data_IF_907699808260
#
_entry.id   IF_907699808260
#
_cell.length_a   1.000
_cell.length_b   1.000
_cell.length_c   1.000
_cell.angle_alpha   90.00
_cell.angle_beta   90.00
_cell.angle_gamma   90.00
#
_symmetry.space_group_name_H-M   'P 1'
#
loop_
_entity.id
_entity.type
_entity.pdbx_description
1 polymer ?
#
# COMPACT_ATOMS: atom_id res chain seq x y z
N UNK A 1 -12.04 32.82 16.87
CA UNK A 1 -13.18 32.15 16.31
C UNK A 1 -12.91 30.41 16.55
N UNK A 2 -13.65 29.86 17.39
CA UNK A 2 -13.45 28.33 17.54
C UNK A 2 -13.34 27.50 15.96
N UNK A 3 -12.45 26.71 15.95
CA UNK A 3 -12.74 26.05 14.42
C UNK A 3 -13.50 24.90 15.33
N UNK A 4 -14.89 25.08 14.67
CA UNK A 4 -15.69 23.70 15.09
C UNK A 4 -14.96 22.49 14.19
N UNK A 5 -14.45 21.68 14.45
CA UNK A 5 -14.43 20.09 14.49
C UNK A 5 -15.60 19.42 14.02
N UNK A 6 -16.21 19.78 12.56
CA UNK A 6 -17.46 19.91 12.07
C UNK A 6 -16.89 18.28 11.49
N UNK A 7 -17.45 17.22 11.88
CA UNK A 7 -17.65 15.74 11.61
C UNK A 7 -18.37 15.99 9.76
N UNK A 8 -17.50 15.08 9.04
CA UNK A 8 -18.03 15.73 7.49
C UNK A 8 -19.08 14.23 7.59
N UNK A 9 -18.45 13.13 7.61
CA UNK A 9 -19.17 11.69 7.08
C UNK A 9 -18.20 11.11 8.44
N UNK A 10 -19.17 10.09 8.61
CA UNK A 10 -19.09 8.50 8.90
C UNK A 10 -19.20 7.39 8.35
N UNK A 11 -17.85 6.75 7.96
CA UNK A 11 -18.00 5.60 6.95
C UNK A 11 -17.02 4.08 7.48
N UNK A 12 -17.74 3.20 7.74
CA UNK A 12 -19.20 2.73 6.56
C UNK A 12 -19.99 3.75 7.79
N UNK A 13 -21.46 4.59 7.11
CA UNK A 13 -22.82 5.05 7.51
C UNK A 13 -23.02 4.12 8.71
N UNK A 14 -23.49 4.72 9.82
CA UNK A 14 -24.54 3.90 10.99
C UNK A 14 -25.68 3.00 10.43
N UNK A 15 -26.03 1.66 10.38
CA UNK A 15 -26.17 0.93 11.95
C UNK A 15 -24.37 -0.01 11.94
N UNK A 16 -24.04 0.35 10.13
CA UNK A 16 -22.72 -0.40 10.40
C UNK A 16 -21.47 -0.32 11.53
N UNK A 17 -21.23 -1.42 12.23
CA UNK A 17 -19.83 -0.96 12.91
C UNK A 17 -18.54 -0.45 12.89
N UNK A 18 -18.01 0.04 13.46
CA UNK A 18 -16.72 0.37 13.65
C UNK A 18 -16.35 1.51 12.43
N UNK A 19 -17.22 2.48 12.25
CA UNK A 19 -17.18 3.27 11.41
C UNK A 19 -16.38 4.72 11.76
N UNK A 20 -15.41 5.14 10.59
CA UNK A 20 -14.31 6.49 10.91
C UNK A 20 -15.17 7.28 10.57
N UNK A 21 -14.77 8.11 11.53
CA UNK A 21 -15.26 9.82 11.56
C UNK A 21 -14.34 10.25 10.51
N UNK A 22 -14.26 10.90 9.73
CA UNK A 22 -13.84 12.09 8.68
C UNK A 22 -14.30 13.26 9.40
N UNK A 23 -13.09 14.07 9.71
CA UNK A 23 -13.59 15.53 9.90
C UNK A 23 -13.04 17.15 8.77
N UNK A 24 -13.21 18.03 9.17
CA UNK A 24 -13.11 18.92 7.80
C UNK A 24 -11.51 19.05 8.05
N UNK A 25 -10.95 18.82 9.45
CA UNK A 25 -9.44 18.96 9.26
C UNK A 25 -8.43 17.67 9.02
N UNK A 26 -9.60 16.59 8.92
CA UNK A 26 -8.72 14.87 8.02
C UNK A 26 -8.40 15.95 6.19
N UNK A 27 -9.91 16.42 5.78
CA UNK A 27 -9.70 16.74 4.67
C UNK A 27 -8.77 17.91 4.13
N UNK A 28 -8.33 18.64 5.33
CA UNK A 28 -6.95 19.57 4.51
C UNK A 28 -5.71 18.64 4.49
N UNK A 29 -5.15 17.57 5.13
CA UNK A 29 -3.88 16.78 4.84
C UNK A 29 -4.28 16.21 3.27
N UNK A 30 -5.36 16.47 2.83
CA UNK A 30 -5.64 16.05 1.18
C UNK A 30 -5.04 17.16 0.06
N UNK A 31 -4.78 18.39 0.50
CA UNK A 31 -4.32 19.70 -0.18
C UNK A 31 -2.44 19.16 -0.65
N UNK A 32 -2.59 19.92 -1.67
CA UNK A 32 -0.90 19.63 -2.35
C UNK A 32 0.32 19.56 -0.97
N UNK A 33 1.21 19.24 -0.84
CA UNK A 33 2.14 19.20 0.10
C UNK A 33 1.82 18.50 1.46
N UNK A 34 0.91 18.29 1.91
CA UNK A 34 0.73 17.87 3.41
C UNK A 34 0.57 16.49 3.36
N UNK A 35 1.22 15.51 4.43
CA UNK A 35 1.21 14.64 4.54
C UNK A 35 -0.39 13.85 4.94
N UNK A 36 -0.61 12.71 4.58
CA UNK A 36 -1.61 12.18 5.01
C UNK A 36 -1.63 11.54 6.15
N UNK A 37 -3.09 11.61 6.96
CA UNK A 37 -3.40 11.58 8.41
C UNK A 37 -3.89 10.18 8.61
N UNK A 38 -3.51 9.37 9.82
CA UNK A 38 -4.00 7.93 9.80
C UNK A 38 -5.55 8.16 9.64
N UNK A 39 -6.33 8.82 9.68
CA UNK A 39 -7.85 8.99 9.59
C UNK A 39 -8.19 8.62 8.29
N UNK A 40 -7.21 9.56 7.02
CA UNK A 40 -7.41 9.53 5.63
C UNK A 40 -6.96 8.23 5.52
N UNK A 41 -5.91 7.22 5.56
CA UNK A 41 -5.14 6.40 5.71
C UNK A 41 -6.66 5.44 5.52
N UNK A 42 -6.82 5.19 6.76
CA UNK A 42 -7.72 3.98 7.30
C UNK A 42 -9.15 4.19 6.95
N UNK A 43 -9.87 5.10 6.04
CA UNK A 43 -10.87 5.50 5.63
C UNK A 43 -10.61 5.05 4.38
N UNK A 44 -10.05 5.37 3.48
CA UNK A 44 -9.97 5.28 2.01
C UNK A 44 -9.23 3.34 2.18
N UNK A 45 -8.24 3.15 2.43
CA UNK A 45 -8.19 1.61 2.77
C UNK A 45 -9.52 0.90 3.07
N UNK A 46 -10.44 1.07 3.89
CA UNK A 46 -11.67 0.52 4.47
C UNK A 46 -12.74 0.96 3.36
N UNK A 47 -12.66 1.91 2.86
CA UNK A 47 -13.47 2.20 1.50
C UNK A 47 -13.06 0.77 0.13
N UNK A 48 -11.86 1.34 0.09
CA UNK A 48 -11.54 -0.12 -0.73
C UNK A 48 -11.61 -1.93 -0.56
N UNK A 49 -11.42 -1.94 0.37
CA UNK A 49 -12.01 -3.50 0.93
C UNK A 49 -13.40 -3.39 0.96
N UNK A 50 -14.41 -2.50 1.09
CA UNK A 50 -15.27 -2.94 1.26
C UNK A 50 -16.25 -2.72 -0.01
N UNK A 51 -15.76 -1.73 -0.67
CA UNK A 51 -16.25 -1.04 -2.27
C UNK A 51 -15.94 -2.11 -3.25
N UNK A 52 -14.66 -1.68 -3.54
CA UNK A 52 -13.23 -2.09 -4.57
C UNK A 52 -12.81 -3.45 -4.74
N UNK A 53 -12.51 -4.30 -3.28
CA UNK A 53 -12.50 -5.85 -3.25
C UNK A 53 -13.82 -6.47 -3.88
N UNK A 54 -13.60 -7.31 -4.50
CA UNK A 54 -14.49 -8.89 -4.68
C UNK A 54 -14.47 -9.53 -3.46
N UNK A 55 -15.79 -9.70 -3.28
CA UNK A 55 -16.07 -10.39 -2.12
C UNK A 55 -15.34 -12.06 -1.83
N UNK A 56 -15.39 -12.92 -3.39
CA UNK A 56 -14.49 -13.76 -2.65
C UNK A 56 -12.50 -13.78 -2.04
N UNK A 57 -12.62 -12.30 -2.74
CA UNK A 57 -10.78 -12.31 -2.27
C UNK A 57 -10.77 -11.10 -0.75
N UNK A 58 -12.33 -10.35 -0.70
CA UNK A 58 -12.55 -9.73 0.70
C UNK A 58 -12.16 -11.19 1.95
N UNK A 59 -12.87 -12.15 1.76
CA UNK A 59 -13.04 -13.39 2.29
C UNK A 59 -11.32 -14.09 3.15
N UNK A 60 -10.57 -13.97 2.00
CA UNK A 60 -8.97 -13.99 1.82
C UNK A 60 -8.38 -13.01 2.17
N UNK A 61 -8.46 -11.80 2.63
CA UNK A 61 -7.62 -10.85 3.11
C UNK A 61 -8.11 -9.89 4.22
N UNK A 62 -7.38 -9.32 5.04
CA UNK A 62 -7.47 -8.46 5.75
C UNK A 62 -6.93 -7.21 6.07
N UNK A 63 -7.08 -6.50 6.20
CA UNK A 63 -6.32 -4.59 6.45
C UNK A 63 -6.44 -4.26 7.91
N UNK A 64 -5.19 -4.42 8.29
CA UNK A 64 -5.17 -3.68 9.49
C UNK A 64 -5.71 -1.85 9.59
N UNK A 65 -5.97 -1.52 10.59
CA UNK A 65 -5.84 -0.34 10.87
C UNK A 65 -4.32 0.55 11.14
N UNK A 66 -4.18 1.53 10.34
CA UNK A 66 -2.56 2.29 10.99
C UNK A 66 -2.07 2.22 12.40
N UNK A 67 -3.32 2.17 13.80
CA UNK A 67 -2.81 1.93 14.87
C UNK A 67 -2.42 0.61 15.22
N UNK A 68 -2.34 -0.63 14.16
CA UNK A 68 -1.74 -2.12 14.89
C UNK A 68 -0.08 -2.10 14.85
N UNK A 69 0.34 -1.53 13.60
CA UNK A 69 2.05 -1.73 14.07
C UNK A 69 2.57 -0.81 14.86
N UNK A 70 1.93 0.67 15.03
CA UNK A 70 2.37 1.54 15.63
C UNK A 70 2.06 1.14 17.56
N UNK A 71 0.92 0.36 17.26
CA UNK A 71 1.12 -0.51 18.88
C UNK A 71 1.67 -1.54 19.59
N UNK A 72 1.96 -2.94 18.00
CA UNK A 72 2.38 -3.66 18.42
C UNK A 72 4.39 -2.94 18.75
N UNK A 73 4.58 -2.15 17.94
CA UNK A 73 6.05 -1.43 18.06
C UNK A 73 6.90 -0.27 19.48
N UNK A 74 5.17 -0.42 20.02
CA UNK A 74 5.49 0.70 21.14
C UNK A 74 6.65 0.45 22.14
N UNK A 75 7.25 1.19 22.54
CA UNK A 75 8.02 1.43 23.54
C UNK A 75 7.68 1.18 24.98
N UNK A 76 7.83 -0.17 25.35
CA UNK A 76 7.65 -0.37 27.16
C UNK A 76 8.19 0.72 27.82
N UNK A 77 6.68 1.31 28.88
CA UNK A 77 7.20 2.10 29.20
C UNK A 77 8.02 1.56 30.99
N UNK A 78 8.92 1.61 31.83
CA UNK A 78 10.14 1.29 32.47
C UNK A 78 9.10 0.87 34.05
N UNK A 79 7.78 1.00 34.21
CA UNK A 79 7.26 0.80 35.28
C UNK A 79 5.89 -0.49 35.26
N UNK A 80 6.21 -1.03 34.37
CA UNK A 80 4.94 -2.48 34.34
C UNK A 80 5.20 -3.21 34.79
N UNK A 81 4.95 -3.69 36.19
CA UNK A 81 5.78 -4.93 37.15
C UNK A 81 5.07 -5.97 36.52
N UNK A 82 3.65 -6.46 35.78
CA UNK A 82 3.18 -7.84 35.90
C UNK A 82 3.43 -8.57 34.78
N UNK A 83 4.20 -7.78 34.05
CA UNK A 83 4.61 -8.56 32.33
C UNK A 83 6.01 -8.86 32.22
N UNK A 84 7.04 -8.27 33.25
CA UNK A 84 8.69 -8.86 33.29
C UNK A 84 9.11 -9.83 32.68
N UNK A 85 8.11 -11.30 33.35
CA UNK A 85 8.76 -12.58 33.07
C UNK A 85 8.28 -13.05 31.85
N UNK A 86 7.33 -12.43 30.83
CA UNK A 86 7.21 -12.92 29.46
C UNK A 86 8.34 -12.43 28.29
N UNK A 87 8.26 -13.48 27.62
CA UNK A 87 9.55 -13.30 26.06
C UNK A 87 8.93 -11.96 25.41
N UNK A 88 10.03 -11.01 25.04
CA UNK A 88 9.69 -9.82 24.55
C UNK A 88 8.10 -9.66 23.12
N UNK A 89 8.39 -10.58 22.37
CA UNK A 89 7.48 -11.39 21.49
C UNK A 89 6.50 -11.05 21.57
N UNK A 90 5.90 -12.05 23.00
CA UNK A 90 5.00 -11.99 23.71
C UNK A 90 4.26 -10.72 24.41
N UNK A 91 5.20 -9.99 24.60
CA UNK A 91 4.06 -8.55 25.63
C UNK A 91 4.34 -7.89 24.48
N UNK A 92 4.83 -7.78 23.23
CA UNK A 92 4.09 -6.77 21.92
C UNK A 92 2.77 -7.44 21.43
N UNK A 93 2.42 -8.72 21.46
CA UNK A 93 1.51 -9.41 21.20
C UNK A 93 0.13 -9.32 21.57
N UNK A 94 0.70 -9.49 22.99
CA UNK A 94 -0.50 -8.89 24.08
C UNK A 94 -1.10 -7.33 23.84
N UNK A 95 0.07 -6.68 23.70
CA UNK A 95 -1.07 -4.82 23.24
C UNK A 95 -1.61 -5.04 21.96
N UNK A 96 -1.57 -5.93 21.20
CA UNK A 96 -2.88 -6.02 19.77
C UNK A 96 -3.50 -7.19 20.01
N UNK A 97 -3.33 -8.43 20.96
CA UNK A 97 -4.29 -9.70 20.76
C UNK A 97 -5.87 -9.39 20.42
N UNK A 98 -6.24 -8.36 20.99
CA UNK A 98 -7.66 -8.19 20.30
C UNK A 98 -8.01 -7.46 19.00
N UNK A 99 -7.02 -6.93 18.42
CA UNK A 99 -6.99 -7.00 16.62
C UNK A 99 -7.91 -8.27 16.09
N UNK A 100 -7.23 -9.17 16.73
CA UNK A 100 -7.76 -10.83 15.66
C UNK A 100 -8.73 -11.38 16.42
N UNK A 101 -9.12 -10.66 17.53
CA UNK A 101 -10.31 -11.68 18.49
C UNK A 101 -11.19 -12.61 17.49
N UNK A 102 -11.72 -12.09 16.51
CA UNK A 102 -12.68 -12.42 15.56
C UNK A 102 -12.16 -12.95 14.21
N UNK A 103 -11.04 -12.77 13.43
CA UNK A 103 -9.84 -13.63 12.86
C UNK A 103 -9.13 -14.42 12.90
N UNK A 104 -9.01 -15.02 11.99
CA UNK A 104 -8.06 -16.00 11.81
C UNK A 104 -6.61 -15.75 10.71
N UNK A 105 -5.81 -15.17 10.84
CA UNK A 105 -4.67 -14.60 10.22
C UNK A 105 -4.43 -15.67 9.03
N UNK A 106 -4.27 -16.82 9.34
CA UNK A 106 -3.75 -18.37 8.72
C UNK A 106 -4.39 -18.71 7.79
N UNK A 107 -6.18 -18.25 7.60
CA UNK A 107 -6.37 -18.83 6.95
C UNK A 107 -6.59 -17.29 5.49
N UNK A 108 -6.06 -16.54 5.84
CA UNK A 108 -5.91 -15.15 4.57
C UNK A 108 -4.72 -15.79 3.66
N UNK A 109 -5.03 -15.19 2.39
CA UNK A 109 -4.07 -15.11 1.62
C UNK A 109 -2.96 -13.67 2.02
N UNK A 110 -3.87 -12.37 1.81
CA UNK A 110 -2.83 -11.55 1.84
C UNK A 110 -3.41 -10.59 3.86
N UNK A 111 -2.50 -9.79 3.88
CA UNK A 111 -3.19 -9.06 5.44
C UNK A 111 -2.11 -7.58 5.00
N UNK A 112 -2.65 -6.54 4.61
CA UNK A 112 -1.96 -5.35 4.56
C UNK A 112 -1.76 -4.71 6.01
N UNK A 113 -0.62 -3.99 6.14
CA UNK A 113 -0.23 -3.48 7.25
C UNK A 113 0.14 -2.16 6.95
N UNK A 114 -0.28 -1.17 6.85
CA UNK A 114 -0.10 0.32 6.58
C UNK A 114 0.92 0.59 7.87
N UNK A 115 1.68 1.53 7.94
CA UNK A 115 3.34 1.59 8.58
C UNK A 115 3.14 2.31 8.77
N UNK A 116 3.93 3.64 9.49
CA UNK A 116 3.68 5.29 9.44
C UNK A 116 5.14 5.36 10.60
N UNK A 117 6.29 5.49 10.47
CA UNK A 117 7.63 5.60 11.19
C UNK A 117 8.27 6.95 10.77
N UNK A 118 8.59 7.38 11.15
CA UNK A 118 8.90 9.17 11.58
C UNK A 118 8.42 9.81 9.87
N UNK A 119 6.95 9.92 10.06
CA UNK A 119 6.34 10.80 9.18
C UNK A 119 6.32 10.07 7.90
N UNK A 120 7.28 8.70 7.73
CA UNK A 120 7.05 8.43 6.16
C UNK A 120 6.09 7.26 6.47
N UNK A 121 5.16 6.91 5.54
CA UNK A 121 4.35 6.31 5.16
C UNK A 121 5.04 5.13 4.20
N UNK A 122 4.47 3.69 4.30
CA UNK A 122 4.67 2.78 3.79
C UNK A 122 3.67 1.18 3.71
N UNK A 123 3.69 0.79 3.28
CA UNK A 123 3.24 -0.88 3.10
C UNK A 123 3.45 -1.80 3.35
N UNK A 124 3.31 -2.71 4.47
CA UNK A 124 3.79 -4.03 4.56
C UNK A 124 2.51 -4.98 4.14
N UNK A 125 2.69 -5.95 3.34
CA UNK A 125 2.00 -7.08 2.74
C UNK A 125 2.25 -8.45 3.07
N UNK A 126 1.74 -9.17 4.07
CA UNK A 126 2.04 -10.84 4.80
C UNK A 126 1.23 -11.42 3.76
N UNK A 127 1.71 -12.14 2.42
CA UNK A 127 1.35 -12.82 1.66
C UNK A 127 0.95 -14.57 1.99
N UNK A 128 0.51 -14.80 1.98
CA UNK A 128 -0.05 -16.76 2.15
C UNK A 128 0.57 -17.27 3.48
N UNK A 129 0.17 -16.36 4.82
CA UNK A 129 0.69 -16.14 6.15
C UNK A 129 0.62 -18.18 6.31
N UNK A 130 -0.64 -18.82 5.98
CA UNK A 130 -1.11 -20.53 6.16
C UNK A 130 -0.61 -21.30 5.59
N UNK A 131 0.55 -20.86 4.67
CA UNK A 131 1.26 -22.07 4.00
C UNK A 131 2.84 -22.55 4.34
N UNK A 132 3.15 -23.57 3.92
CA UNK A 132 4.42 -24.21 5.08
C UNK A 132 5.59 -23.55 4.08
N UNK A 133 5.17 -23.78 2.84
CA UNK A 133 6.21 -23.77 1.75
C UNK A 133 5.45 -23.04 0.37
N UNK A 134 6.52 -22.93 -0.75
CA UNK A 134 5.99 -22.27 -1.91
C UNK A 134 5.33 -23.50 -2.44
N UNK A 135 4.34 -22.73 -3.47
CA UNK A 135 3.37 -23.76 -3.85
C UNK A 135 3.53 -23.32 -5.35
N UNK A 136 4.50 -23.70 -6.62
CA UNK A 136 4.26 -24.05 -7.99
C UNK A 136 2.96 -24.37 -8.87
N UNK A 137 2.34 -23.34 -9.48
CA UNK A 137 1.16 -24.21 -10.13
C UNK A 137 0.74 -23.59 -11.74
N UNK A 138 0.64 -24.52 -13.14
CA UNK A 138 0.66 -23.89 -13.98
C UNK A 138 -0.18 -22.56 -14.02
N UNK A 139 0.36 -21.32 -14.83
CA UNK A 139 -0.51 -20.33 -14.80
C UNK A 139 -1.61 -20.14 -15.87
N UNK A 140 -2.34 -20.01 -15.02
CA UNK A 140 -3.49 -19.81 -15.74
C UNK A 140 -4.22 -18.89 -17.11
N UNK A 141 -2.82 -18.18 -17.02
CA UNK A 141 -2.93 -16.95 -18.30
C UNK A 141 -1.99 -17.01 -18.97
N UNK A 142 -1.45 -17.86 -19.35
CA UNK A 142 -0.14 -18.41 -19.78
C UNK A 142 -0.84 -18.50 -21.24
N UNK A 143 0.20 -17.88 -22.20
CA UNK A 143 -0.16 -18.11 -23.70
C UNK A 143 1.13 -18.15 -24.61
N UNK A 144 1.28 -19.04 -24.76
CA UNK A 144 2.53 -19.50 -25.85
C UNK A 144 2.39 -18.04 -26.95
N UNK A 145 3.71 -17.80 -26.90
CA UNK A 145 4.19 -17.08 -28.26
C UNK A 145 4.31 -17.72 -29.30
N UNK A 146 3.93 -17.80 -30.28
CA UNK A 146 3.95 -18.87 -31.36
C UNK A 146 4.96 -17.55 -31.97
N UNK A 147 6.26 -18.42 -32.57
CA UNK A 147 6.97 -17.56 -32.95
C UNK A 147 6.80 -17.79 -34.35
N UNK A 148 6.56 -17.31 -35.09
CA UNK A 148 6.59 -17.15 -36.62
C UNK A 148 8.06 -17.05 -37.22
N UNK A 149 8.10 -18.43 -37.48
CA UNK A 149 9.58 -18.35 -38.05
C UNK A 149 9.41 -17.76 -39.93
N UNK A 150 9.24 -16.59 -39.76
CA UNK A 150 9.50 -16.20 -41.23
C UNK A 150 11.20 -16.46 -41.99
N UNK A 151 11.62 -17.39 -42.54
CA UNK A 151 12.53 -17.50 -42.87
C UNK A 151 12.99 -16.70 -44.49
N UNK A 152 13.26 -15.15 -44.05
CA UNK A 152 13.66 -14.70 -44.99
C UNK A 152 15.48 -14.93 -45.25
N UNK A 153 15.41 -15.52 -46.85
CA UNK A 153 16.06 -15.89 -47.60
C UNK A 153 16.61 -14.18 -48.36
N UNK A 154 18.08 -13.82 -47.55
CA UNK A 154 18.81 -12.84 -48.47
C UNK A 154 19.73 -13.14 -48.94
N UNK A 155 19.76 -13.13 -49.49
CA UNK A 155 21.82 -13.68 -50.71
C UNK A 155 22.40 -12.22 -50.26
N UNK A 156 23.47 -12.83 -50.28
CA UNK A 156 24.62 -11.52 -50.38
C UNK A 156 25.04 -11.32 -51.86
N UNK A 157 25.84 -10.28 -52.05
CA UNK A 157 27.07 -10.11 -52.60
C UNK A 157 28.14 -9.44 -51.81
N UNK A 158 29.12 -9.92 -51.81
CA UNK A 158 30.17 -9.45 -51.48
C UNK A 158 31.26 -8.09 -51.49
N UNK A 159 32.65 -8.48 -50.76
CA UNK A 159 33.76 -7.58 -51.03
C UNK A 159 33.33 -6.27 -50.01
N UNK A 160 34.82 -5.27 -49.29
CA UNK A 160 36.07 -6.06 -49.41
C UNK A 160 36.39 -5.22 -48.04
N UNK A 161 37.53 -5.87 -47.06
CA UNK A 161 38.88 -5.76 -47.12
C UNK A 161 39.36 -4.26 -46.27
N UNK A 162 40.05 -4.38 -45.18
CA UNK A 162 40.62 -3.71 -44.14
C UNK A 162 40.87 -3.65 -42.73
N UNK A 163 42.48 -3.92 -42.61
CA UNK A 163 42.55 -3.74 -41.19
C UNK A 163 43.26 -2.39 -41.13
N UNK A 164 43.50 -2.43 -39.69
CA UNK A 164 44.61 -1.67 -38.59
C UNK A 164 44.14 -0.48 -37.97
N UNK A 165 44.63 -0.85 -36.50
CA UNK A 165 45.27 -0.53 -35.39
C UNK A 165 45.02 1.19 -35.39
N UNK A 166 45.40 1.62 -34.03
CA UNK A 166 46.08 2.28 -33.10
C UNK A 166 46.10 4.05 -33.25
N UNK A 167 45.43 4.34 -31.72
CA UNK A 167 46.26 4.75 -30.57
C UNK A 167 45.83 6.30 -30.36
N UNK A 168 45.77 6.78 -29.17
CA UNK A 168 46.00 8.21 -28.76
C UNK A 168 45.56 9.61 -29.35
N UNK A 169 44.96 10.38 -28.64
CA UNK A 169 46.18 11.96 -27.98
C UNK A 169 44.79 12.19 -27.03
N UNK A 170 45.49 12.79 -25.77
CA UNK A 170 45.43 13.69 -24.40
C UNK A 170 44.76 14.30 -24.54
N UNK A 171 43.77 14.59 -23.42
CA UNK A 171 43.77 15.92 -22.73
C UNK A 171 43.46 17.46 -23.00
N UNK A 172 42.62 17.74 -22.71
CA UNK A 172 43.13 18.78 -21.93
C UNK A 172 41.77 20.27 -21.82
N UNK A 173 41.03 19.85 -20.56
CA UNK A 173 40.73 21.71 -20.20
C UNK A 173 39.65 22.16 -21.01
N UNK A 174 38.36 22.78 -20.10
CA UNK A 174 38.26 23.66 -19.13
C UNK A 174 36.65 24.25 -18.30
N UNK A 175 36.96 24.34 -17.57
CA UNK A 175 36.11 26.01 -16.36
C UNK A 175 35.03 24.75 -16.29
N UNK A 176 35.23 24.93 -14.74
CA UNK A 176 34.36 25.50 -13.32
C UNK A 176 33.38 26.48 -13.51
N UNK A 177 32.01 26.19 -13.39
CA UNK A 177 31.14 26.94 -12.86
C UNK A 177 30.21 26.39 -11.56
N UNK A 178 30.78 26.93 -10.56
CA UNK A 178 29.60 26.75 -9.08
C UNK A 178 28.66 27.67 -9.49
N UNK A 179 27.24 27.12 -9.17
CA UNK A 179 26.11 28.45 -8.54
C UNK A 179 25.84 27.48 -7.93
N UNK A 180 25.68 28.51 -6.66
CA UNK A 180 25.59 27.67 -5.48
C UNK A 180 24.13 28.38 -5.00
N UNK A 181 23.38 27.49 -5.10
CA UNK A 181 21.79 27.76 -4.12
C UNK A 181 21.73 26.55 -2.80
N UNK A 182 22.25 26.67 -1.59
CA UNK A 182 21.48 26.07 -0.46
C UNK A 182 20.24 26.54 0.05
N UNK A 183 19.75 25.46 0.54
CA UNK A 183 18.74 25.27 1.87
C UNK A 183 17.73 24.79 1.99
N UNK A 184 18.00 23.59 2.79
CA UNK A 184 16.52 22.97 3.07
C UNK A 184 16.87 21.68 3.38
N UNK A 185 18.08 21.11 3.30
CA UNK A 185 18.60 19.31 3.72
C UNK A 185 18.94 19.54 4.93
N UNK A 186 19.21 20.36 5.93
CA UNK A 186 19.68 20.28 7.32
C UNK A 186 18.33 20.03 8.45
N UNK A 187 17.25 19.10 8.31
CA UNK A 187 15.86 19.07 9.23
C UNK A 187 15.16 17.37 8.83
N UNK A 188 15.77 16.10 9.05
CA UNK A 188 15.76 15.00 8.83
C UNK A 188 16.94 13.86 9.47
N UNK A 189 18.41 14.74 9.25
CA UNK A 189 19.29 13.66 10.06
C UNK A 189 19.92 14.02 10.85
N UNK A 190 18.75 13.82 12.20
CA UNK A 190 19.01 13.92 13.58
C UNK A 190 18.41 12.76 14.13
N UNK A 191 18.39 11.95 14.18
CA UNK A 191 17.59 10.92 15.39
C UNK A 191 18.45 9.09 15.24
N UNK A 192 19.82 8.81 15.08
CA UNK A 192 19.98 7.53 15.08
C UNK A 192 21.39 8.28 15.64
N UNK A 193 21.96 8.38 16.83
CA UNK A 193 23.05 7.95 17.85
C UNK A 193 23.54 7.01 18.34
N UNK A 194 24.52 6.35 17.52
CA UNK A 194 25.39 5.36 17.43
C UNK A 194 25.08 3.98 18.71
N UNK A 195 25.03 3.01 17.49
CA UNK A 195 26.02 1.47 17.94
C UNK A 195 26.53 1.23 17.02
N UNK A 196 28.17 0.62 17.09
CA UNK A 196 28.55 0.25 15.91
C UNK A 196 28.40 -1.26 15.33
N UNK A 197 28.51 -1.14 13.96
CA UNK A 197 29.28 -2.49 13.39
C UNK A 197 29.68 -2.14 11.81
N UNK A 198 30.99 -2.03 11.82
CA UNK A 198 31.53 -2.55 10.56
C UNK A 198 31.02 -3.56 9.50
N UNK A 199 30.44 -3.11 8.33
CA UNK A 199 31.46 -4.10 7.34
C UNK A 199 31.09 -3.00 5.61
N UNK A 200 32.06 -2.66 4.88
CA UNK A 200 32.42 -2.58 3.81
C UNK A 200 31.25 -2.03 2.54
N UNK A 201 31.86 -0.83 1.83
CA UNK A 201 31.66 0.18 0.75
C UNK A 201 31.27 -1.39 -0.30
N UNK A 202 30.23 -0.17 -1.12
CA UNK A 202 30.62 -0.27 -2.81
C UNK A 202 29.72 0.47 -3.10
N UNK A 203 30.28 1.81 -3.41
CA UNK A 203 29.89 2.49 -4.57
C UNK A 203 29.24 2.32 -5.81
N UNK A 204 28.32 2.63 -6.19
CA UNK A 204 28.18 2.56 -8.00
C UNK A 204 27.17 4.04 -8.03
N UNK A 205 27.70 4.65 -9.04
CA UNK A 205 27.13 6.65 -9.16
C UNK A 205 26.49 6.10 -10.37
N UNK A 206 25.42 7.05 -10.56
CA UNK A 206 24.67 7.32 -11.26
C UNK A 206 24.76 7.46 -12.83
N UNK A 207 23.68 7.27 -13.96
CA UNK A 207 23.15 8.42 -14.71
C UNK A 207 22.12 7.89 -15.51
N UNK A 208 21.38 9.01 -15.61
CA UNK A 208 19.87 9.20 -15.86
C UNK A 208 20.60 9.98 -17.02
N UNK A 209 19.55 9.40 -18.53
CA UNK A 209 18.52 10.41 -19.53
C UNK A 209 17.24 10.18 -19.62
N UNK A 210 16.52 11.36 -19.85
CA UNK A 210 15.12 11.62 -19.91
C UNK A 210 14.84 12.09 -21.23
N UNK A 211 14.67 10.98 -22.18
CA UNK A 211 13.64 11.33 -23.20
C UNK A 211 12.41 11.67 -22.89
N UNK A 212 11.59 12.45 -23.68
CA UNK A 212 10.33 13.54 -23.63
C UNK A 212 9.64 12.33 -25.36
N UNK A 213 8.72 11.67 -24.86
CA UNK A 213 7.86 11.80 -25.94
C UNK A 213 6.59 11.22 -25.40
N UNK A 214 5.54 12.32 -25.73
CA UNK A 214 4.08 12.04 -25.73
C UNK A 214 3.76 11.05 -26.90
N UNK A 215 2.54 10.04 -26.22
CA UNK A 215 1.38 9.67 -27.06
C UNK A 215 0.35 8.63 -25.88
N UNK A 216 -0.68 8.85 -26.37
CA UNK A 216 -1.40 8.68 -25.30
C UNK A 216 -1.74 7.28 -25.58
N UNK A 217 -1.79 6.39 -24.63
CA UNK A 217 -3.01 5.33 -24.42
C UNK A 217 -2.95 4.54 -23.05
N UNK A 218 -3.95 4.55 -22.72
CA UNK A 218 -4.31 3.87 -21.42
C UNK A 218 -4.34 2.28 -21.07
N UNK A 219 -2.85 1.35 -21.21
CA UNK A 219 -3.00 0.80 -21.36
C UNK A 219 -1.76 0.13 -20.25
N UNK A 220 -1.46 0.30 -18.79
CA UNK A 220 -0.69 0.37 -17.92
C UNK A 220 -0.74 -1.18 -17.82
N UNK A 221 -2.30 -1.79 -17.64
CA UNK A 221 -2.51 -3.06 -16.85
C UNK A 221 -2.42 -4.14 -17.83
N UNK A 222 -1.77 -3.79 -19.23
CA UNK A 222 -1.15 -4.47 -20.36
C UNK A 222 -0.09 -5.31 -19.89
N UNK A 223 0.30 -4.22 -19.64
CA UNK A 223 2.39 -4.29 -19.65
C UNK A 223 3.12 -5.28 -18.22
N UNK A 224 2.03 -5.33 -17.11
CA UNK A 224 2.39 -6.12 -16.24
C UNK A 224 1.59 -7.70 -16.88
N UNK A 225 0.38 -7.21 -16.94
CA UNK A 225 -0.13 -8.52 -17.49
C UNK A 225 0.63 -9.69 -18.58
N UNK A 226 0.99 -8.57 -19.70
CA UNK A 226 2.28 -8.70 -20.48
C UNK A 226 3.59 -9.89 -20.16
N UNK A 227 3.82 -8.92 -18.95
CA UNK A 227 4.97 -10.37 -18.47
C UNK A 227 4.45 -11.55 -18.07
N UNK A 228 2.89 -11.72 -17.30
CA UNK A 228 2.72 -12.98 -16.59
C UNK A 228 2.30 -13.59 -17.48
N UNK A 229 1.58 -13.33 -18.51
CA UNK A 229 0.69 -14.09 -19.87
C UNK A 229 2.14 -14.92 -20.62
N UNK A 230 3.82 -14.44 -20.04
CA UNK A 230 4.28 -15.46 -21.20
C UNK A 230 5.30 -16.73 -20.18
N UNK A 231 5.05 -16.19 -18.80
CA UNK A 231 5.41 -17.23 -17.73
C UNK A 231 4.55 -18.79 -17.84
N UNK A 232 5.21 -19.44 -18.40
CA UNK A 232 4.06 -20.92 -17.82
C UNK A 232 3.57 -21.54 -16.49
N UNK A 233 4.33 -20.36 -15.07
CA UNK A 233 3.80 -21.08 -14.17
C UNK A 233 3.99 -20.33 -13.22
N UNK A 234 3.35 -19.97 -11.92
CA UNK A 234 3.14 -18.91 -10.80
C UNK A 234 3.64 -19.68 -9.92
N UNK A 235 3.94 -19.02 -8.49
CA UNK A 235 4.39 -19.04 -7.25
C UNK A 235 3.72 -18.39 -6.50
N UNK A 236 2.63 -19.38 -5.67
CA UNK A 236 2.13 -18.73 -4.13
C UNK A 236 3.03 -19.19 -2.81
N UNK A 237 4.03 -18.41 -2.69
CA UNK A 237 4.55 -18.68 -1.33
C UNK A 237 4.44 -17.68 -0.11
N UNK A 238 4.49 -18.09 1.24
CA UNK A 238 4.39 -17.29 2.44
C UNK A 238 5.63 -16.14 2.35
N UNK A 239 5.35 -15.09 2.69
CA UNK A 239 6.38 -14.18 2.29
C UNK A 239 5.96 -12.55 2.77
N UNK A 240 6.67 -11.64 2.90
CA UNK A 240 6.16 -10.44 3.70
C UNK A 240 6.74 -9.45 2.62
N UNK A 241 5.87 -8.71 1.71
CA UNK A 241 6.27 -7.94 0.78
C UNK A 241 5.96 -6.00 1.60
N UNK A 242 7.22 -5.33 1.52
CA UNK A 242 7.72 -4.04 1.83
C UNK A 242 7.24 -3.11 0.81
N UNK A 243 6.15 -2.20 0.59
CA UNK A 243 6.08 -1.27 -0.86
C UNK A 243 6.74 -0.43 -0.25
N UNK A 244 7.06 0.60 -0.33
CA UNK A 244 7.46 2.36 -0.29
C UNK A 244 8.00 2.68 -1.16
N UNK A 245 7.48 3.93 -1.56
CA UNK A 245 7.73 4.90 -2.51
C UNK A 245 8.54 5.51 -2.58
N UNK A 246 9.72 5.83 -1.27
CA UNK A 246 11.07 6.49 -0.88
C UNK A 246 11.78 5.18 -1.60
N UNK A 247 13.11 5.53 -1.92
CA UNK A 247 14.44 4.82 -1.77
C UNK A 247 14.99 4.98 -0.47
N UNK A 248 15.41 3.97 0.45
CA UNK A 248 16.07 3.73 1.56
C UNK A 248 16.40 2.91 2.25
N UNK A 249 16.40 2.33 3.41
CA UNK A 249 17.28 1.07 4.37
C UNK A 249 16.46 0.11 4.21
N UNK A 250 17.06 -0.94 4.03
CA UNK A 250 15.82 -2.10 3.78
C UNK A 250 15.05 -2.20 5.28
N UNK A 251 13.52 -2.38 5.21
CA UNK A 251 12.76 -2.21 6.37
C UNK A 251 13.22 -3.56 7.47
N UNK A 252 14.05 -4.56 7.33
CA UNK A 252 14.20 -5.82 8.32
C UNK A 252 14.14 -5.74 9.23
N UNK A 253 14.09 -4.99 10.11
CA UNK A 253 13.04 -4.60 11.39
C UNK A 253 12.01 -4.54 11.14
N UNK A 254 10.38 -4.30 11.08
CA UNK A 254 9.90 -4.41 10.29
C UNK A 254 9.05 -6.09 10.28
N UNK A 255 9.93 -6.18 9.53
CA UNK A 255 9.46 -8.03 8.61
C UNK A 255 9.92 -8.88 9.71
N UNK A 256 11.22 -8.36 10.13
CA UNK A 256 11.83 -9.45 11.81
C UNK A 256 10.09 -9.31 12.97
N UNK A 257 9.70 -8.21 13.50
CA UNK A 257 8.35 -7.98 14.14
C UNK A 257 7.11 -8.47 13.33
N UNK A 258 7.04 -8.28 12.66
CA UNK A 258 5.70 -8.94 12.09
C UNK A 258 5.90 -10.56 11.98
N UNK A 259 7.46 -11.25 11.84
CA UNK A 259 7.06 -12.41 12.03
C UNK A 259 7.31 -13.20 13.63
N UNK A 260 8.17 -12.54 14.46
CA UNK A 260 7.83 -12.20 15.36
C UNK A 260 6.69 -12.83 16.10
N UNK A 261 5.73 -11.78 15.75
CA UNK A 261 4.12 -11.31 15.70
C UNK A 261 3.26 -12.56 15.02
N UNK A 262 3.29 -13.32 13.87
CA UNK A 262 3.02 -14.25 13.17
C UNK A 262 2.98 -15.41 14.22
N UNK A 263 4.53 -15.70 14.63
CA UNK A 263 4.76 -16.70 15.91
C UNK A 263 3.77 -17.16 16.83
N UNK A 264 3.63 -15.94 17.60
CA UNK A 264 3.30 -15.95 18.99
C UNK A 264 1.69 -15.65 18.56
N UNK A 265 0.60 -15.49 17.52
CA UNK A 265 -0.60 -15.19 16.64
C UNK A 265 -0.64 -17.00 16.59
N UNK A 266 0.49 -17.43 15.89
CA UNK A 266 0.29 -18.88 15.78
C UNK A 266 -0.04 -19.61 16.81
N UNK A 267 0.97 -19.71 17.90
CA UNK A 267 0.85 -20.17 18.74
C UNK A 267 -1.09 -20.40 19.79
N UNK A 268 -1.20 -18.66 19.47
CA UNK A 268 -2.41 -18.12 20.33
C UNK A 268 -3.77 -18.96 19.55
N UNK A 269 -3.68 -18.85 17.89
CA UNK A 269 -4.81 -19.35 17.46
C UNK A 269 -4.70 -21.03 17.04
N UNK A 270 -3.67 -21.39 16.93
CA UNK A 270 -3.70 -23.09 16.80
C UNK A 270 -3.13 -24.05 18.10
N UNK A 271 -2.26 -23.85 18.99
CA UNK A 271 -2.09 -24.39 20.13
C UNK A 271 -0.97 -25.21 20.06
N UNK A 272 -0.25 -24.47 18.64
CA UNK A 272 0.93 -25.32 18.62
C UNK A 272 1.95 -24.38 18.65
N UNK A 273 3.44 -24.53 18.35
CA UNK A 273 4.55 -23.59 17.69
C UNK A 273 4.79 -23.63 16.02
N UNK A 274 5.34 -22.99 15.46
CA UNK A 274 5.51 -22.59 14.16
C UNK A 274 6.20 -21.30 14.32
N UNK A 275 7.78 -21.73 13.40
CA UNK A 275 8.74 -20.54 13.11
C UNK A 275 8.17 -19.90 11.76
N UNK A 276 8.32 -18.78 11.59
CA UNK A 276 8.32 -17.62 10.50
C UNK A 276 9.65 -17.52 10.56
N UNK A 277 10.92 -18.02 10.66
CA UNK A 277 11.55 -17.43 10.00
C UNK A 277 12.51 -17.51 8.71
N UNK A 278 13.54 -16.38 8.58
CA UNK A 278 14.30 -16.02 6.89
C UNK A 278 13.64 -16.72 6.28
N UNK A 279 13.92 -17.95 6.15
CA UNK A 279 14.19 -19.53 5.76
C UNK A 279 12.51 -19.57 5.02
N UNK A 280 11.73 -19.51 6.11
CA UNK A 280 10.54 -20.32 5.74
C UNK A 280 8.97 -18.74 5.33
N UNK A 281 9.64 -17.53 5.95
CA UNK A 281 8.74 -16.11 5.27
C UNK A 281 9.88 -14.89 5.09
N UNK A 282 9.99 -15.35 3.88
CA UNK A 282 11.02 -14.13 2.96
C UNK A 282 10.71 -12.80 3.21
N UNK A 283 11.12 -11.50 3.79
CA UNK A 283 11.19 -10.32 3.77
C UNK A 283 11.64 -9.68 2.09
N UNK A 284 10.73 -8.99 1.52
CA UNK A 284 11.10 -8.61 0.24
C UNK A 284 10.64 -7.13 -0.19
N UNK A 285 11.61 -6.34 -0.57
CA UNK A 285 11.07 -5.21 -1.13
C UNK A 285 10.61 -4.98 -2.77
N UNK A 286 9.66 -5.04 -3.29
CA UNK A 286 9.56 -4.90 -4.70
C UNK A 286 10.18 -3.76 -5.43
N UNK A 287 10.65 -3.49 -6.77
CA UNK A 287 10.72 -2.55 -7.31
C UNK A 287 9.24 -1.65 -7.68
N UNK A 288 9.28 -0.75 -6.85
CA UNK A 288 7.61 -0.29 -7.25
C UNK A 288 7.60 1.29 -7.49
N UNK A 289 6.71 1.85 -8.40
CA UNK A 289 6.63 3.27 -8.80
C UNK A 289 6.86 4.43 -8.02
N UNK A 290 7.81 4.70 -7.39
CA UNK A 290 8.51 5.83 -6.92
C UNK A 290 8.04 7.13 -6.74
N UNK A 291 7.91 7.85 -5.39
CA UNK A 291 7.89 9.00 -5.56
C UNK A 291 8.88 10.08 -5.48
N UNK A 292 8.37 11.33 -6.34
CA UNK A 292 9.08 12.41 -6.87
C UNK A 292 9.18 13.81 -6.04
N UNK A 293 8.03 13.56 -4.89
CA UNK A 293 8.00 14.09 -3.48
C UNK A 293 8.06 13.79 -2.36
N UNK A 294 8.04 14.61 -1.09
CA UNK A 294 7.86 14.20 0.23
C UNK A 294 6.98 14.09 0.74
N UNK A 295 5.63 14.26 0.37
CA UNK A 295 4.21 13.99 1.11
C UNK A 295 3.98 13.12 0.70
N UNK A 296 3.66 13.13 -0.73
CA UNK A 296 2.79 11.66 -0.67
C UNK A 296 3.07 10.05 -0.63
N UNK A 297 3.68 9.89 0.19
CA UNK A 297 3.87 8.69 0.66
C UNK A 297 2.64 7.63 1.21
N UNK A 298 2.01 8.48 1.79
CA UNK A 298 0.51 7.86 2.07
C UNK A 298 -0.58 7.46 1.06
N UNK A 299 -0.08 8.37 -0.23
CA UNK A 299 -1.31 8.67 -1.55
C UNK A 299 -0.86 7.04 -2.34
N UNK A 300 0.71 6.75 -2.22
CA UNK A 300 1.34 5.82 -3.06
C UNK A 300 0.89 4.77 -2.03
N UNK A 301 0.73 4.65 -0.58
CA UNK A 301 0.14 3.33 0.53
C UNK A 301 -1.30 2.95 -0.03
N UNK A 302 -2.04 4.35 -0.48
CA UNK A 302 -3.76 3.60 -0.75
C UNK A 302 -3.40 2.87 -2.60
N UNK A 303 -2.82 4.08 -3.18
CA UNK A 303 -2.78 3.20 -4.52
C UNK A 303 -2.08 1.45 -4.57
N UNK A 304 -1.16 1.37 -4.07
CA UNK A 304 -0.23 0.30 -4.18
C UNK A 304 -1.92 -0.61 -3.62
N UNK A 305 -2.37 -0.74 -2.20
CA UNK A 305 -3.37 -1.44 -2.55
C UNK A 305 -4.68 -1.05 -2.99
N UNK A 306 -5.42 -0.26 -3.94
CA UNK A 306 -5.80 -0.13 -4.76
C UNK A 306 -5.96 -1.05 -6.23
N UNK A 307 -4.53 -1.03 -6.70
CA UNK A 307 -3.59 -0.94 -7.86
C UNK A 307 -3.65 -2.83 -7.44
N UNK A 308 -3.75 -3.40 -6.32
CA UNK A 308 -3.27 -4.95 -5.64
C UNK A 308 -5.22 -5.18 -5.88
N UNK A 309 -6.14 -4.43 -5.60
CA UNK A 309 -7.16 -4.75 -5.59
C UNK A 309 -7.84 -4.88 -7.16
N UNK A 310 -7.72 -4.00 -7.65
CA UNK A 310 -7.97 -4.12 -9.28
C UNK A 310 -7.51 -5.13 -9.83
N UNK A 311 -6.28 -5.42 -9.86
CA UNK A 311 -5.08 -6.33 -10.44
C UNK A 311 -4.19 -7.17 -9.93
N UNK A 312 -4.75 -8.41 -8.86
CA UNK A 312 -4.12 -8.53 -7.84
C UNK A 312 -3.05 -9.94 -8.62
N UNK A 313 -1.68 -9.36 -7.42
CA UNK A 313 -0.36 -9.88 -8.12
C UNK A 313 -0.56 -11.17 -8.51
N UNK A 314 -0.10 -12.07 -9.85
CA UNK A 314 -0.65 -13.58 -10.33
C UNK A 314 0.47 -14.11 -9.60
N UNK A 315 1.89 -13.74 -9.43
CA UNK A 315 2.76 -14.65 -9.11
C UNK A 315 3.62 -14.04 -7.90
N UNK A 316 4.35 -14.65 -6.84
CA UNK A 316 4.96 -14.50 -5.63
C UNK A 316 6.50 -14.71 -5.77
N UNK A 317 7.07 -15.37 -6.73
CA UNK A 317 8.40 -15.54 -7.05
C UNK A 317 9.14 -13.75 -6.70
N UNK A 318 10.22 -13.58 -6.03
CA UNK A 318 10.98 -12.72 -5.60
C UNK A 318 12.75 -13.55 -6.25
N UNK A 319 13.16 -11.65 -6.56
CA UNK A 319 12.35 -10.16 -5.99
C UNK A 319 11.21 -9.99 -6.96
N UNK A 320 10.29 -9.28 -6.90
CA UNK A 320 9.42 -8.67 -8.15
C UNK A 320 10.11 -7.22 -8.13
N UNK A 321 9.53 -7.52 -10.08
CA UNK A 321 9.25 -6.04 -10.53
C UNK A 321 7.85 -5.31 -10.91
N UNK A 322 7.25 -4.33 -10.32
CA UNK A 322 5.96 -3.63 -10.23
C UNK A 322 6.72 -2.06 -11.06
N UNK A 323 7.62 -1.83 -11.47
CA UNK A 323 8.18 -0.60 -11.54
C UNK A 323 6.35 0.52 -12.64
N UNK A 324 6.00 -0.43 -13.25
CA UNK A 324 4.89 0.14 -14.59
C UNK A 324 4.06 -0.49 -13.59
N UNK A 325 3.52 -0.94 -12.40
CA UNK A 325 1.99 -1.47 -11.84
C UNK A 325 1.50 -0.33 -12.01
N UNK A 326 1.22 0.92 -12.13
CA UNK A 326 0.27 2.12 -12.68
C UNK A 326 1.34 3.24 -12.95
N UNK A 327 0.56 4.03 -14.03
CA UNK A 327 1.31 5.37 -14.39
C UNK A 327 1.38 6.12 -13.40
N UNK A 328 2.57 7.10 -13.60
CA UNK A 328 2.59 7.88 -12.51
C UNK A 328 1.52 8.89 -12.53
N UNK A 329 1.17 9.57 -13.96
CA UNK A 329 0.20 10.06 -13.83
C UNK A 329 -1.45 9.92 -13.10
N UNK A 330 -1.67 8.69 -12.58
CA UNK A 330 -2.33 8.53 -11.45
C UNK A 330 -2.32 8.94 -10.40
N UNK A 331 -1.19 9.34 -10.01
CA UNK A 331 -0.52 9.99 -8.97
C UNK A 331 -1.14 11.62 -8.81
N UNK A 332 -0.67 12.16 -9.90
CA UNK A 332 -1.28 13.53 -10.19
C UNK A 332 -2.77 14.43 -9.38
N UNK A 333 -3.98 12.74 -9.59
CA UNK A 333 -5.23 13.32 -9.79
C UNK A 333 -5.44 12.66 -7.98
N UNK A 334 -4.86 11.76 -7.41
CA UNK A 334 -5.45 10.81 -6.49
C UNK A 334 -5.77 11.36 -5.36
N UNK A 335 -4.90 12.49 -5.11
CA UNK A 335 -5.46 13.48 -3.93
C UNK A 335 -6.84 14.05 -4.05
N UNK A 336 -7.02 14.76 -5.01
CA UNK A 336 -8.43 15.23 -5.27
C UNK A 336 -9.50 14.28 -5.69
N UNK A 337 -9.22 13.11 -5.83
CA UNK A 337 -10.07 11.58 -6.16
C UNK A 337 -10.59 11.03 -4.78
N UNK A 338 -9.90 11.50 -3.84
CA UNK A 338 -10.05 10.66 -2.24
C UNK A 338 -10.95 11.72 -1.79
N UNK A 339 -10.84 13.31 -1.99
CA UNK A 339 -11.22 14.82 -1.70
C UNK A 339 -12.66 14.44 -1.75
N UNK A 340 -13.24 14.31 -3.70
CA UNK A 340 -14.09 14.28 -4.05
C UNK A 340 -15.12 12.87 -3.55
N UNK A 341 -14.16 12.26 -3.70
CA UNK A 341 -15.07 10.56 -3.25
C UNK A 341 -15.59 10.94 -1.47
N UNK A 342 -15.03 11.89 -0.73
CA UNK A 342 -15.30 11.97 0.65
C UNK A 342 -16.57 12.93 0.68
N UNK A 343 -16.06 14.25 -0.28
CA UNK A 343 -17.63 15.33 -0.75
C UNK A 343 -18.80 14.53 -0.88
N UNK A 344 -18.98 13.44 -1.65
CA UNK A 344 -19.91 13.02 -2.08
C UNK A 344 -20.52 11.80 -1.12
N UNK A 345 -19.91 11.25 -0.41
CA UNK A 345 -19.96 10.29 0.54
C UNK A 345 -21.23 10.89 1.60
N UNK A 346 -20.36 12.25 2.08
CA UNK A 346 -21.23 13.35 3.02
C UNK A 346 -22.53 13.71 2.33
N UNK A 347 -22.39 14.24 0.76
CA UNK A 347 -23.87 14.65 0.47
C UNK A 347 -24.95 13.03 0.26
N UNK A 348 -24.69 12.59 0.10
CA UNK A 348 -25.04 11.09 -0.16
C UNK A 348 -25.57 10.67 1.48
N UNK A 349 -25.10 10.88 2.60
CA UNK A 349 -25.88 10.78 4.20
C UNK A 349 -26.50 11.48 4.31
N UNK A 350 -26.41 12.82 4.40
CA UNK A 350 -27.19 13.84 4.55
C UNK A 350 -28.39 13.79 3.59
N UNK A 351 -28.65 13.81 2.46
CA UNK A 351 -29.90 13.31 1.64
C UNK A 351 -30.56 12.02 2.34
N UNK A 352 -29.54 10.69 2.87
CA UNK A 352 -30.09 9.78 3.32
C UNK A 352 -31.10 9.79 4.87
N UNK A 353 -30.50 10.80 5.57
CA UNK A 353 -30.67 11.23 6.76
C UNK A 353 -32.29 12.21 6.33
N UNK A 354 -32.14 13.44 5.84
CA UNK A 354 -33.36 14.05 4.90
C UNK A 354 -34.45 13.01 4.75
N UNK A 355 -34.22 12.48 3.88
CA UNK A 355 -35.30 11.19 3.42
C UNK A 355 -36.15 10.58 4.81
N UNK A 356 -35.54 10.01 5.81
CA UNK A 356 -35.65 9.81 7.01
C UNK A 356 -36.55 10.08 7.64
N UNK A 357 -36.32 11.71 6.88
CA UNK A 357 -37.16 12.62 7.89
C UNK A 357 -38.34 13.06 7.26
N UNK A 358 -38.88 12.80 6.49
CA UNK A 358 -40.46 12.96 5.94
C UNK A 358 -41.74 12.49 6.61
N UNK A 359 -42.47 13.56 7.06
CA UNK A 359 -43.87 13.25 7.78
C UNK A 359 -44.56 12.95 6.62
N UNK A 360 -45.51 11.54 6.88
CA UNK A 360 -46.40 11.40 6.44
C UNK A 360 -47.55 12.02 6.46
N UNK A 361 -47.77 13.14 5.97
CA UNK A 361 -48.98 13.71 5.55
C UNK A 361 -50.03 13.37 4.78
N UNK A 362 -50.86 12.19 5.48
CA UNK A 362 -51.83 11.77 5.34
C UNK A 362 -53.15 11.83 6.35
N UNK A 363 -54.61 12.73 6.13
CA UNK A 363 -54.85 12.70 4.93
C UNK A 363 -56.19 13.92 5.92
N UNK A 364 -56.10 15.02 5.06
CA UNK A 364 -57.37 15.81 5.68
C UNK A 364 -58.89 14.83 5.20
N UNK A 365 -59.48 14.47 6.24
CA UNK A 365 -60.76 14.06 6.33
C UNK A 365 -62.02 15.27 6.94
N UNK A 366 -62.34 15.85 6.16
CA UNK A 366 -63.37 16.71 6.94
C UNK A 366 -64.95 16.15 5.81
N UNK A 367 -65.85 16.69 7.01
CA UNK A 367 -67.66 16.56 7.86
C UNK A 367 -67.58 15.24 8.53
N UNK A 368 -67.98 15.50 9.55
CA UNK A 368 -69.18 15.24 10.28
C UNK A 368 -69.79 16.17 10.97
N UNK A 369 -71.04 16.62 11.00
CA UNK A 369 -71.78 17.63 11.60
C UNK A 369 -72.81 16.88 12.27
N UNK A 370 -73.04 16.83 13.66
CA UNK A 370 -74.13 16.54 14.60
C UNK A 370 -74.89 17.31 14.69
N UNK A 371 -76.16 17.56 14.74
CA UNK A 371 -77.38 18.79 15.77
C UNK A 371 -77.71 18.49 16.84
N UNK A 372 -78.13 19.21 17.29
CA UNK A 372 -78.34 19.15 18.98
C UNK A 372 -79.32 18.04 19.58
N UNK A 373 -79.84 17.48 20.36
CA UNK A 373 -80.79 16.65 21.27
C UNK A 373 -81.03 17.70 22.03
N UNK A 374 -82.12 18.10 22.38
CA UNK A 374 -82.73 19.08 23.84
C UNK A 374 -83.78 17.73 23.84
N UNK A 375 -84.37 17.07 25.09
CA UNK A 375 -85.29 16.78 26.18
C UNK A 375 -84.24 15.99 26.86
#
# INVERSE_FOLDING_TARGET
>A
VAEIFLTLLVYPPPPAKGGISVTNEDLHCLNDGEFLNDVIIDFYLKYLFLEKLKKEDAVRSHVFSSFFYKRLNQRERRNTVDTSNLPIQKRKHNRVKTWTRHVDLFQKDFIFVPINESAHWYLAIICFPGLEKAHVEPNPLYQPQTQAYSTAVSSSPAADGGSDELDDIRSAADVNRQTQYTDGLHRIIECYGAEDSHHSDDQSSCQDECSEDDSLVDDCGSFVKAEWTSKPTICKQPCILIMDSLRGPTRSTVVKTLREYLEVEWEVKKGSQRSFGKDVMKGSSPRVPQQDNFSDCGVYVLQYVESFFENPLPSFYLPMNLLDWFPQQRMKTKRDEIKELILKLQTQQQLNLESCHSPCEDTLESADLIPPISS
#
